data_IF_743271187400
#
_entry.id   IF_743271187400
#
_cell.length_a   1.000
_cell.length_b   1.000
_cell.length_c   1.000
_cell.angle_alpha   90.00
_cell.angle_beta   90.00
_cell.angle_gamma   90.00
#
_symmetry.space_group_name_H-M   'P 1'
#
loop_
_entity.id
_entity.type
_entity.pdbx_description
1 polymer ?
#
# COMPACT_ATOMS: atom_id res chain seq x y z
N UNK A 1 -6.19 31.89 0.85
CA UNK A 1 -6.99 30.45 0.08
C UNK A 1 -7.99 30.35 1.17
N UNK A 2 -9.64 30.11 0.20
CA UNK A 2 -10.40 29.95 1.29
C UNK A 2 -10.59 28.52 1.25
N UNK A 3 -10.38 27.55 2.05
CA UNK A 3 -11.22 26.36 2.18
C UNK A 3 -12.14 26.06 2.95
N UNK A 4 -13.16 25.85 2.10
CA UNK A 4 -14.87 25.15 1.80
C UNK A 4 -14.71 23.94 1.50
N UNK A 5 -14.08 23.34 2.94
CA UNK A 5 -13.99 21.71 2.49
C UNK A 5 -15.18 20.78 2.43
N UNK A 6 -15.78 20.99 1.42
CA UNK A 6 -17.70 20.40 1.13
C UNK A 6 -17.42 19.07 0.05
N UNK A 7 -16.65 18.25 1.23
CA UNK A 7 -17.09 16.73 0.67
C UNK A 7 -18.34 16.02 0.62
N UNK A 8 -19.12 16.32 -0.39
CA UNK A 8 -20.50 15.54 -1.04
C UNK A 8 -20.24 14.44 -1.43
N UNK A 9 -20.38 13.15 -0.41
CA UNK A 9 -20.79 11.59 -0.57
C UNK A 9 -22.19 11.78 -1.19
N UNK A 10 -22.43 12.27 -2.70
CA UNK A 10 -23.80 12.13 -2.79
C UNK A 10 -24.69 12.48 -2.39
N UNK A 11 -26.00 11.92 -2.77
CA UNK A 11 -27.33 12.35 -1.80
C UNK A 11 -28.71 11.19 -1.26
N UNK A 12 -27.55 10.37 -0.83
CA UNK A 12 -27.73 9.21 -0.34
C UNK A 12 -27.27 9.06 1.07
N UNK A 13 -27.55 8.66 1.97
CA UNK A 13 -27.27 8.86 3.75
C UNK A 13 -26.53 7.50 4.21
N UNK A 14 -27.34 6.68 4.37
CA UNK A 14 -27.28 5.22 3.99
C UNK A 14 -26.06 4.42 3.34
N UNK A 15 -25.69 4.93 1.84
CA UNK A 15 -25.09 4.52 1.25
C UNK A 15 -23.70 4.79 1.51
N UNK A 16 -23.53 6.24 2.11
CA UNK A 16 -22.58 7.21 2.47
C UNK A 16 -21.82 6.45 4.02
N UNK A 17 -22.73 5.85 4.81
CA UNK A 17 -22.43 5.85 6.03
C UNK A 17 -21.13 5.31 6.57
N UNK A 18 -20.82 4.08 6.03
CA UNK A 18 -19.52 3.60 5.90
C UNK A 18 -18.48 4.14 5.86
N UNK A 19 -18.74 4.69 4.65
CA UNK A 19 -17.12 5.80 4.49
C UNK A 19 -16.78 6.73 5.29
N UNK A 20 -18.00 7.79 5.60
CA UNK A 20 -18.21 8.23 6.70
C UNK A 20 -17.20 7.98 8.02
N UNK A 21 -17.42 6.99 8.50
CA UNK A 21 -17.39 5.94 10.10
C UNK A 21 -15.74 5.70 9.82
N UNK A 22 -15.37 5.01 7.85
CA UNK A 22 -14.08 4.63 7.57
C UNK A 22 -12.96 5.82 8.04
N UNK A 23 -13.66 7.15 7.42
CA UNK A 23 -12.70 7.94 6.87
C UNK A 23 -12.05 8.72 8.59
N UNK A 24 -13.41 8.66 9.19
CA UNK A 24 -13.06 9.60 10.87
C UNK A 24 -12.06 8.52 11.44
N UNK A 25 -12.12 7.10 11.26
CA UNK A 25 -11.59 6.20 12.20
C UNK A 25 -10.00 6.38 11.78
N UNK A 26 -10.11 6.23 10.42
CA UNK A 26 -8.76 5.73 9.71
C UNK A 26 -7.38 7.35 10.09
N UNK A 27 -8.32 8.40 9.86
CA UNK A 27 -7.54 9.03 10.63
C UNK A 27 -7.17 9.46 11.84
N UNK A 28 -7.84 9.07 12.80
CA UNK A 28 -7.56 8.18 14.59
C UNK A 28 -6.43 7.27 14.51
N UNK A 29 -6.64 6.50 13.30
CA UNK A 29 -5.53 5.27 13.16
C UNK A 29 -4.09 5.72 13.12
N UNK A 30 -4.57 6.68 11.95
CA UNK A 30 -3.17 7.14 11.48
C UNK A 30 -2.67 8.21 12.53
N UNK A 31 -3.25 8.96 13.15
CA UNK A 31 -2.81 10.11 14.62
C UNK A 31 -2.82 9.52 15.36
N UNK A 32 -3.09 8.41 15.90
CA UNK A 32 -2.30 7.55 17.32
C UNK A 32 -1.14 6.75 16.36
N UNK A 33 -0.83 6.43 15.52
CA UNK A 33 -0.04 5.69 14.69
C UNK A 33 1.26 6.68 14.60
N UNK A 34 1.18 8.24 14.56
CA UNK A 34 1.94 9.02 14.69
C UNK A 34 2.23 9.60 16.22
N UNK A 35 1.37 9.32 17.09
CA UNK A 35 1.67 10.02 18.35
C UNK A 35 2.26 8.44 19.02
N UNK A 36 2.40 7.34 18.99
CA UNK A 36 3.10 6.44 19.25
C UNK A 36 4.24 5.88 18.72
N UNK A 37 4.72 6.39 17.33
CA UNK A 37 5.88 5.91 16.78
C UNK A 37 6.72 6.87 16.55
N UNK A 38 6.69 8.28 16.51
CA UNK A 38 7.13 9.74 16.68
C UNK A 38 7.24 10.59 18.09
N UNK A 39 6.60 9.90 18.93
CA UNK A 39 6.65 10.49 20.50
C UNK A 39 7.54 11.58 20.49
N UNK A 40 9.17 11.04 20.49
CA UNK A 40 10.51 11.19 20.93
C UNK A 40 10.94 11.91 19.20
N UNK A 41 10.51 11.90 17.82
CA UNK A 41 10.64 12.88 16.76
C UNK A 41 10.12 14.24 17.12
N UNK A 42 8.81 14.07 17.39
CA UNK A 42 7.71 14.76 17.67
C UNK A 42 8.28 16.10 19.17
N UNK A 43 7.98 17.45 18.53
CA UNK A 43 8.47 18.69 19.68
C UNK A 43 7.23 18.27 20.83
N UNK A 44 7.39 19.17 22.26
CA UNK A 44 6.13 18.45 23.26
C UNK A 44 4.66 19.47 22.63
N UNK A 45 4.45 20.46 21.76
CA UNK A 45 3.68 21.03 21.25
C UNK A 45 3.02 20.30 20.01
N UNK A 46 4.09 19.30 19.40
CA UNK A 46 3.57 18.87 18.09
C UNK A 46 2.52 17.61 19.10
N UNK A 47 3.26 16.87 20.31
CA UNK A 47 2.54 15.89 20.94
C UNK A 47 1.30 15.93 21.30
N UNK A 48 1.35 17.43 21.90
CA UNK A 48 -0.09 18.27 22.90
C UNK A 48 -1.17 18.54 22.08
N UNK A 49 -0.62 18.40 20.73
CA UNK A 49 -1.47 18.94 19.46
C UNK A 49 -2.36 17.72 18.94
N UNK A 50 -1.75 16.50 18.65
CA UNK A 50 -1.57 15.25 18.18
C UNK A 50 -2.98 14.34 19.45
N UNK A 51 -2.84 14.76 20.40
CA UNK A 51 -3.51 14.36 22.03
C UNK A 51 -4.75 14.89 21.94
N UNK A 52 -5.04 16.66 21.56
CA UNK A 52 -5.60 17.34 21.28
C UNK A 52 -6.71 16.84 20.56
N UNK A 53 -6.45 16.22 19.60
CA UNK A 53 -7.21 16.04 18.10
C UNK A 53 -7.47 14.92 18.03
N UNK A 54 -6.96 13.87 18.67
CA UNK A 54 -7.68 12.31 18.97
C UNK A 54 -9.20 12.34 19.83
N UNK A 55 -8.32 13.26 20.58
CA UNK A 55 -9.39 13.31 21.74
C UNK A 55 -11.00 14.14 20.91
N UNK A 56 -10.28 15.29 20.42
CA UNK A 56 -11.41 15.96 19.36
C UNK A 56 -12.35 15.11 18.65
N UNK A 57 -11.46 14.11 18.21
CA UNK A 57 -11.77 13.38 16.86
C UNK A 57 -12.66 12.12 17.34
N UNK A 58 -11.97 11.84 18.43
CA UNK A 58 -13.22 10.38 19.22
C UNK A 58 -13.97 10.74 19.62
N UNK A 59 -14.33 11.67 20.00
CA UNK A 59 -15.86 12.63 20.62
C UNK A 59 -16.78 12.95 19.42
N UNK A 60 -16.37 12.92 18.12
CA UNK A 60 -16.75 13.46 17.03
C UNK A 60 -17.54 11.82 16.11
N UNK A 61 -16.10 11.02 16.34
CA UNK A 61 -16.33 9.66 15.69
C UNK A 61 -18.02 8.84 16.79
N UNK A 62 -17.97 8.97 18.59
CA UNK A 62 -18.91 8.74 18.71
C UNK A 62 -20.54 8.83 18.57
N UNK A 63 -20.49 10.85 18.27
CA UNK A 63 -21.60 11.24 17.83
C UNK A 63 -21.81 11.02 16.56
N UNK A 64 -21.10 10.94 15.76
CA UNK A 64 -21.13 10.27 14.54
C UNK A 64 -22.29 8.76 14.35
N UNK A 65 -21.56 7.62 14.72
CA UNK A 65 -21.90 5.69 14.87
C UNK A 65 -23.57 6.78 16.07
N UNK A 66 -24.01 7.45 16.95
CA UNK A 66 -24.79 7.54 17.44
C UNK A 66 -25.78 8.61 16.75
N UNK A 67 -25.50 8.76 15.25
CA UNK A 67 -26.19 9.17 14.61
C UNK A 67 -26.79 8.45 13.01
N UNK A 68 -25.57 7.73 12.95
CA UNK A 68 -25.83 6.84 11.12
C UNK A 68 -26.60 5.61 12.01
N UNK A 69 -26.47 4.99 13.28
CA UNK A 69 -27.39 4.52 13.61
C UNK A 69 -28.59 4.63 14.16
N UNK A 70 -29.33 6.16 13.79
CA UNK A 70 -30.83 5.80 14.06
C UNK A 70 -31.33 5.57 13.16
N UNK A 71 -33.07 5.17 12.98
CA UNK A 71 -33.69 4.74 11.72
C UNK A 71 -34.08 5.98 10.57
N UNK A 72 -33.88 7.09 11.44
CA UNK A 72 -34.30 8.58 10.54
C UNK A 72 -32.50 9.00 10.67
N UNK A 73 -32.11 9.27 9.92
CA UNK A 73 -30.84 9.78 10.24
C UNK A 73 -30.59 11.35 9.69
N UNK A 74 -30.39 12.06 10.63
CA UNK A 74 -30.57 13.70 10.17
C UNK A 74 -29.15 14.02 9.17
N UNK A 75 -29.52 14.04 8.08
CA UNK A 75 -28.36 14.46 7.36
C UNK A 75 -27.56 15.71 7.96
N UNK A 76 -28.16 17.03 7.69
CA UNK A 76 -27.39 18.10 8.50
C UNK A 76 -26.71 18.34 9.84
N UNK A 77 -26.66 17.05 10.56
CA UNK A 77 -26.65 17.09 11.73
C UNK A 77 -25.14 15.71 11.37
N UNK A 78 -25.08 14.99 10.42
CA UNK A 78 -23.76 14.78 10.00
C UNK A 78 -23.27 15.64 9.29
N UNK A 79 -23.52 16.42 8.35
CA UNK A 79 -22.77 16.90 7.50
C UNK A 79 -21.69 18.28 8.34
N UNK A 80 -22.80 18.36 9.38
CA UNK A 80 -21.89 19.63 11.00
C UNK A 80 -20.98 18.90 11.49
N UNK A 81 -21.36 17.37 12.01
CA UNK A 81 -19.97 16.40 12.31
C UNK A 81 -19.01 16.63 11.11
N UNK A 82 -18.56 16.28 10.20
CA UNK A 82 -17.93 16.13 9.01
C UNK A 82 -17.27 17.56 9.13
N UNK A 83 -18.03 18.57 8.86
CA UNK A 83 -17.60 19.85 9.09
C UNK A 83 -16.76 20.04 9.90
N UNK A 84 -16.92 20.00 11.31
CA UNK A 84 -16.22 19.68 12.59
C UNK A 84 -15.16 18.84 12.51
N UNK A 85 -15.01 18.20 12.05
CA UNK A 85 -14.01 16.85 11.12
C UNK A 85 -12.86 17.72 10.13
N UNK A 86 -13.02 18.51 9.45
CA UNK A 86 -12.44 18.67 8.32
C UNK A 86 -11.79 19.95 8.93
N UNK A 87 -12.42 20.63 9.77
CA UNK A 87 -11.44 21.97 10.91
C UNK A 87 -10.38 21.32 11.44
N UNK A 88 -10.37 19.89 11.88
CA UNK A 88 -9.22 19.73 12.71
C UNK A 88 -8.23 19.05 11.52
N UNK A 89 -8.30 18.63 10.51
CA UNK A 89 -7.32 17.97 9.31
C UNK A 89 -6.27 18.90 9.55
N UNK A 90 -5.69 20.08 8.94
CA UNK A 90 -5.28 21.25 8.88
C UNK A 90 -4.62 21.30 10.29
N UNK A 91 -5.02 20.84 11.54
CA UNK A 91 -3.86 21.35 12.32
C UNK A 91 -3.06 20.13 12.90
N UNK A 92 -2.92 19.18 11.86
CA UNK A 92 -2.47 17.51 12.01
C UNK A 92 -1.42 17.87 10.75
N UNK A 93 -1.83 18.39 9.85
CA UNK A 93 -1.31 18.38 8.27
C UNK A 93 0.32 18.66 8.62
N UNK A 94 0.99 19.51 9.42
CA UNK A 94 2.01 20.00 9.64
C UNK A 94 2.83 18.50 9.94
N UNK A 95 2.50 17.79 10.90
CA UNK A 95 3.23 17.07 11.66
C UNK A 95 3.06 15.82 10.66
N UNK A 96 2.37 15.26 10.15
CA UNK A 96 1.98 14.51 8.86
C UNK A 96 3.03 14.90 8.02
N UNK A 97 3.13 15.58 7.61
CA UNK A 97 4.73 15.79 6.27
C UNK A 97 5.94 16.14 7.13
N UNK A 98 6.23 16.43 8.52
CA UNK A 98 7.51 16.11 9.00
C UNK A 98 7.55 15.17 9.13
N UNK A 99 6.97 13.88 9.40
CA UNK A 99 7.19 12.23 9.26
C UNK A 99 7.22 12.26 8.23
N UNK A 100 6.26 12.39 7.49
CA UNK A 100 6.54 11.49 6.18
C UNK A 100 7.43 12.28 4.83
N UNK A 101 8.48 13.40 5.67
CA UNK A 101 9.69 13.74 4.58
C UNK A 101 10.96 13.09 5.55
N UNK A 102 10.81 12.87 6.75
CA UNK A 102 12.09 11.86 7.30
C UNK A 102 11.92 10.56 7.08
N UNK A 103 10.47 10.14 6.81
CA UNK A 103 10.77 8.21 6.76
C UNK A 103 10.81 8.40 4.84
N UNK A 104 11.10 9.65 4.29
CA UNK A 104 11.07 9.57 2.46
C UNK A 104 13.34 8.61 2.71
N UNK A 105 13.63 8.09 2.20
CA UNK A 105 15.10 7.84 1.74
C UNK A 105 15.76 9.13 0.84
N UNK A 106 16.93 9.62 1.32
CA UNK A 106 17.54 10.44 0.75
C UNK A 106 18.62 9.60 -0.17
N UNK A 107 18.28 10.25 -1.85
CA UNK A 107 19.37 9.13 -3.19
C UNK A 107 21.05 9.28 -2.61
N UNK A 108 21.11 10.53 -2.19
CA UNK A 108 22.83 10.72 -1.49
C UNK A 108 23.15 9.35 -0.70
N UNK A 109 21.96 9.33 0.31
CA UNK A 109 22.71 8.07 1.49
C UNK A 109 22.14 6.97 0.96
N UNK A 110 21.36 6.43 -0.11
CA UNK A 110 21.18 5.13 -0.37
C UNK A 110 22.41 4.46 -0.76
N UNK A 111 22.34 3.07 -0.85
CA UNK A 111 23.00 1.95 -1.54
C UNK A 111 22.51 0.72 -1.69
N UNK A 112 22.91 -0.34 -2.60
CA UNK A 112 22.11 -0.74 -3.52
C UNK A 112 21.89 -1.77 -2.00
N UNK A 113 21.08 -2.91 -1.72
CA UNK A 113 20.58 -3.86 -0.79
C UNK A 113 20.30 -2.84 0.84
N UNK A 114 20.38 -1.64 0.88
CA UNK A 114 20.10 -0.85 2.12
C UNK A 114 18.64 -0.57 1.92
N UNK A 115 17.79 -0.71 3.50
CA UNK A 115 15.91 -0.65 3.24
C UNK A 115 15.90 0.92 2.99
N UNK A 116 14.93 0.71 1.86
CA UNK A 116 14.71 2.28 1.22
C UNK A 116 12.98 2.95 1.59
N UNK A 117 12.54 3.81 1.36
CA UNK A 117 10.85 4.41 1.17
C UNK A 117 11.22 5.41 -0.22
N UNK A 118 10.96 5.13 -1.55
CA UNK A 118 10.97 6.14 -2.48
C UNK A 118 9.38 6.47 -3.32
N UNK A 119 9.37 7.59 -3.68
CA UNK A 119 8.22 7.66 -4.27
C UNK A 119 8.24 8.35 -5.61
N UNK A 120 8.00 7.09 -6.29
CA UNK A 120 8.51 7.52 -7.80
C UNK A 120 7.18 6.86 -8.68
N UNK A 121 7.65 7.89 -10.03
CA UNK A 121 6.74 7.79 -11.17
C UNK A 121 7.79 7.40 -12.39
N UNK A 122 6.29 6.84 -13.16
CA UNK A 122 6.45 5.54 -13.95
C UNK A 122 7.94 5.01 -14.74
N UNK A 123 8.10 5.24 -15.80
CA UNK A 123 7.71 6.57 -16.73
C UNK A 123 7.40 5.64 -17.57
N UNK A 124 5.69 5.44 -18.42
CA UNK A 124 5.01 4.78 -19.38
C UNK A 124 5.16 5.33 -20.62
N UNK A 125 4.33 4.48 -21.99
CA UNK A 125 4.43 5.38 -23.11
C UNK A 125 3.25 5.42 -23.19
N UNK A 126 1.88 5.78 -22.10
CA UNK A 126 0.87 6.03 -22.63
C UNK A 126 0.33 7.03 -22.62
N UNK A 127 -1.10 7.30 -22.71
CA UNK A 127 -1.82 9.07 -23.02
C UNK A 127 -1.34 10.11 -22.11
N UNK A 128 -1.14 9.89 -20.99
CA UNK A 128 -1.23 10.84 -19.83
C UNK A 128 0.24 11.45 -19.88
N UNK A 129 1.00 11.38 -20.65
CA UNK A 129 2.37 11.82 -20.86
C UNK A 129 2.83 12.78 -22.15
N UNK A 130 1.89 12.77 -22.94
CA UNK A 130 2.48 13.37 -24.40
C UNK A 130 2.50 14.90 -24.26
N UNK A 131 1.23 14.43 -22.95
CA UNK A 131 1.05 16.64 -23.24
C UNK A 131 1.82 16.79 -22.01
N UNK A 132 2.55 18.14 -22.09
CA UNK A 132 3.54 18.70 -20.87
C UNK A 132 2.55 19.40 -19.68
N UNK A 133 1.73 19.33 -20.17
CA UNK A 133 0.60 20.20 -19.15
C UNK A 133 -0.22 19.46 -18.27
N UNK A 134 0.12 18.19 -17.87
CA UNK A 134 -0.63 17.90 -16.51
C UNK A 134 -0.43 18.66 -15.51
N UNK A 135 -0.74 19.40 -14.77
CA UNK A 135 -1.29 20.36 -13.64
C UNK A 135 -1.05 19.37 -11.94
N UNK A 136 -0.42 17.80 -12.19
CA UNK A 136 -0.90 16.88 -11.30
C UNK A 136 0.31 15.97 -11.94
N UNK A 137 1.03 14.95 -11.30
CA UNK A 137 1.26 13.70 -11.36
C UNK A 137 1.31 12.51 -10.67
N UNK A 138 0.91 11.23 -10.56
CA UNK A 138 0.84 10.56 -9.51
C UNK A 138 2.09 9.69 -9.58
N UNK A 139 2.44 9.25 -8.30
CA UNK A 139 3.58 8.47 -7.58
C UNK A 139 3.19 7.40 -6.94
N UNK A 140 3.96 6.12 -6.87
CA UNK A 140 3.80 5.13 -5.86
C UNK A 140 4.90 5.43 -5.03
N UNK A 141 4.46 4.82 -3.12
CA UNK A 141 5.93 4.41 -2.85
C UNK A 141 6.24 3.25 -3.36
N UNK A 142 7.63 3.08 -3.17
CA UNK A 142 8.51 1.63 -3.35
C UNK A 142 9.28 1.41 -2.49
N UNK A 143 9.40 0.56 -1.62
CA UNK A 143 10.36 0.13 -0.40
C UNK A 143 10.53 -1.69 -0.67
N UNK A 144 11.55 -2.14 0.04
CA UNK A 144 12.32 -3.10 -0.05
C UNK A 144 10.68 -4.40 0.45
N UNK A 145 9.94 -4.05 0.92
CA UNK A 145 8.77 -4.99 0.91
C UNK A 145 7.96 -4.68 0.52
N UNK A 146 7.53 -3.80 -0.25
CA UNK A 146 6.33 -3.59 -1.70
C UNK A 146 7.72 -2.93 -2.27
N UNK A 147 7.67 -3.55 -3.46
CA UNK A 147 8.44 -2.95 -4.92
C UNK A 147 7.53 -3.06 -5.77
N UNK A 148 6.33 -3.15 -5.39
CA UNK A 148 4.47 -3.00 -6.53
C UNK A 148 4.94 -1.83 -7.34
N UNK A 149 4.63 -1.57 -8.72
CA UNK A 149 4.47 -0.02 -9.32
C UNK A 149 3.27 -0.73 -10.58
N UNK A 150 2.29 0.47 -10.54
CA UNK A 150 1.79 0.11 -11.33
C UNK A 150 1.94 0.23 -13.09
N UNK A 151 1.44 -1.60 -13.40
CA UNK A 151 2.12 -2.19 -14.62
C UNK A 151 0.63 -2.27 -15.94
N UNK A 152 0.97 -0.89 -16.87
CA UNK A 152 0.18 -1.63 -18.16
C UNK A 152 0.53 -2.80 -18.48
N UNK A 153 -0.99 -3.75 -18.51
CA UNK A 153 -0.59 -5.04 -19.18
C UNK A 153 0.12 -5.64 -20.74
N UNK A 154 0.34 -4.56 -21.62
CA UNK A 154 1.65 -4.28 -22.35
C UNK A 154 3.17 -4.55 -22.45
N UNK A 155 3.28 -3.64 -21.22
CA UNK A 155 4.80 -3.17 -21.05
C UNK A 155 4.80 -3.31 -19.70
N UNK A 156 6.25 -3.80 -19.32
CA UNK A 156 6.88 -4.28 -18.40
C UNK A 156 7.58 -3.55 -17.81
N UNK A 157 7.39 -1.76 -16.96
CA UNK A 157 7.88 -0.49 -17.42
C UNK A 157 8.38 -0.56 -16.08
N UNK A 158 10.02 -0.80 -15.51
CA UNK A 158 10.76 -0.52 -14.28
C UNK A 158 11.48 0.48 -14.35
N UNK A 159 11.39 1.41 -14.98
CA UNK A 159 12.37 2.94 -14.66
C UNK A 159 11.59 4.10 -14.81
N UNK A 160 11.81 5.28 -13.81
CA UNK A 160 11.76 6.62 -13.84
C UNK A 160 12.11 7.26 -13.25
N UNK A 161 11.77 8.61 -12.16
CA UNK A 161 11.69 9.38 -11.28
C UNK A 161 11.53 9.08 -10.17
N UNK A 162 12.74 9.24 -9.22
CA UNK A 162 11.93 9.47 -7.56
C UNK A 162 12.02 10.61 -7.24
N UNK A 163 11.03 10.79 -6.72
CA UNK A 163 9.81 12.92 -6.67
C UNK A 163 10.49 12.30 -4.78
N UNK A 164 10.86 13.82 -4.60
CA UNK A 164 10.77 14.80 -3.20
C UNK A 164 9.48 15.86 -3.29
N UNK A 165 8.50 15.46 -3.05
CA UNK A 165 7.52 16.37 -3.03
C UNK A 165 7.42 17.15 -1.67
N UNK A 166 7.59 19.09 -1.79
CA UNK A 166 6.90 19.67 -0.67
C UNK A 166 5.76 19.56 0.24
N UNK A 167 5.51 20.31 1.65
CA UNK A 167 4.17 20.31 1.93
C UNK A 167 2.99 20.16 0.93
N UNK A 168 2.64 21.73 0.35
CA UNK A 168 1.73 22.86 -0.69
C UNK A 168 1.76 21.49 -1.58
N UNK A 169 2.86 20.42 -2.23
CA UNK A 169 2.56 19.42 -3.47
C UNK A 169 1.86 18.49 -3.01
N UNK A 170 1.69 17.31 -2.16
CA UNK A 170 0.49 16.62 -1.91
C UNK A 170 -0.80 17.14 -1.83
N UNK A 171 -1.21 16.74 -2.82
CA UNK A 171 -3.24 16.13 -2.65
C UNK A 171 -3.45 15.84 -2.01
N UNK A 172 -3.18 14.47 -2.11
CA UNK A 172 -3.58 12.78 -1.17
C UNK A 172 -2.81 11.98 -1.84
N UNK A 173 -2.72 11.14 -0.74
CA UNK A 173 -2.33 9.51 -0.57
C UNK A 173 -3.34 8.51 0.06
N UNK A 174 -3.09 7.54 -0.88
CA UNK A 174 -4.36 6.34 -0.97
C UNK A 174 -3.23 5.06 -1.68
N UNK A 175 -3.98 3.66 -0.96
CA UNK A 175 -3.84 2.35 -1.13
C UNK A 175 -4.42 1.82 -2.39
N UNK A 176 -4.67 3.09 -3.59
CA UNK A 176 -5.33 2.05 -4.29
C UNK A 176 -5.20 3.07 -5.59
N UNK A 177 -5.44 2.69 -6.85
CA UNK A 177 -5.80 3.71 -8.06
C UNK A 177 -7.19 3.84 -7.68
N UNK A 178 -7.61 4.81 -6.82
CA UNK A 178 -8.61 5.58 -6.83
C UNK A 178 -8.71 6.74 -7.50
N UNK A 179 -7.81 7.27 -8.33
CA UNK A 179 -8.13 8.86 -8.91
C UNK A 179 -8.42 8.66 -10.62
N UNK A 180 -9.32 7.80 -11.01
CA UNK A 180 -9.55 7.89 -12.53
C UNK A 180 -9.82 9.12 -13.13
N UNK A 181 -10.31 10.20 -12.80
CA UNK A 181 -10.67 11.79 -13.31
C UNK A 181 -9.97 12.97 -12.44
N UNK A 182 -8.91 13.65 -13.23
CA UNK A 182 -8.36 15.04 -12.61
C UNK A 182 -9.12 15.99 -13.84
N UNK A 183 -9.81 17.15 -13.27
CA UNK A 183 -10.38 18.21 -14.35
C UNK A 183 -10.35 19.39 -14.28
N UNK A 184 -10.31 20.31 -15.50
CA UNK A 184 -10.60 21.68 -15.45
C UNK A 184 -11.86 22.14 -15.01
N UNK A 185 -12.47 23.19 -14.39
CA UNK A 185 -14.11 23.13 -14.23
C UNK A 185 -14.57 23.84 -15.28
N UNK A 186 -13.89 23.39 -16.74
CA UNK A 186 -14.64 24.00 -17.95
C UNK A 186 -15.70 22.72 -18.13
N UNK A 187 -14.72 21.56 -17.75
CA UNK A 187 -14.99 19.79 -18.86
C UNK A 187 -16.62 18.91 -18.34
N UNK A 188 -17.65 19.93 -18.56
CA UNK A 188 -18.76 19.56 -18.34
C UNK A 188 -19.05 18.02 -18.96
N UNK A 189 -18.85 17.04 -18.74
CA UNK A 189 -19.23 15.57 -19.00
C UNK A 189 -20.13 15.51 -18.32
N UNK A 190 -21.23 14.64 -18.65
CA UNK A 190 -22.34 14.16 -17.61
C UNK A 190 -22.14 12.70 -16.72
N UNK A 191 -21.57 12.83 -15.55
CA UNK A 191 -21.03 11.38 -14.88
C UNK A 191 -21.85 10.74 -13.93
N UNK A 192 -21.52 9.33 -14.74
CA UNK A 192 -22.21 8.21 -13.98
C UNK A 192 -22.50 8.28 -12.80
N UNK A 193 -24.03 8.20 -11.65
CA UNK A 193 -23.52 8.40 -10.22
C UNK A 193 -23.31 7.19 -9.26
N UNK A 194 -22.08 7.06 -9.30
CA UNK A 194 -21.35 6.27 -8.76
C UNK A 194 -20.76 7.21 -7.34
N UNK A 195 -20.38 6.78 -6.20
CA UNK A 195 -20.12 7.73 -4.72
C UNK A 195 -18.80 8.05 -4.99
N UNK A 196 -18.33 9.09 -5.41
CA UNK A 196 -17.23 9.60 -6.06
C UNK A 196 -16.91 10.60 -5.13
N UNK A 197 -16.05 10.92 -4.61
CA UNK A 197 -15.25 12.33 -3.49
C UNK A 197 -14.59 13.38 -4.66
N UNK A 198 -15.14 14.54 -4.49
CA UNK A 198 -14.33 15.17 -5.27
C UNK A 198 -13.50 15.97 -4.10
N UNK A 199 -12.37 16.68 -4.40
CA UNK A 199 -11.39 17.50 -4.18
C UNK A 199 -10.99 19.18 -4.73
N UNK A 200 -11.14 19.99 -4.34
CA UNK A 200 -11.37 21.51 -5.49
C UNK A 200 -10.02 21.78 -5.02
N UNK A 201 -9.64 22.21 -5.46
CA UNK A 201 -8.75 23.45 -5.64
C UNK A 201 -8.61 24.70 -6.31
N UNK A 202 -7.80 25.42 -6.52
CA UNK A 202 -8.90 27.46 -7.03
C UNK A 202 -8.60 27.37 -8.53
N UNK A 203 -7.83 26.15 -9.12
CA UNK A 203 -8.14 26.14 -10.72
C UNK A 203 -8.56 24.34 -11.23
N UNK A 204 -8.85 23.64 -10.64
CA UNK A 204 -8.92 22.00 -10.73
C UNK A 204 -10.02 21.54 -9.32
N UNK A 205 -10.49 20.06 -10.17
CA UNK A 205 -10.98 19.73 -8.97
C UNK A 205 -10.39 17.50 -9.56
N UNK A 206 -9.81 17.21 -8.32
CA UNK A 206 -9.49 15.50 -8.27
C UNK A 206 -10.97 15.00 -8.13
N UNK A 207 -11.33 14.03 -8.64
CA UNK A 207 -12.22 13.19 -8.54
C UNK A 207 -11.63 11.60 -7.29
N UNK A 208 -12.15 11.25 -7.13
CA UNK A 208 -11.99 9.99 -6.37
C UNK A 208 -13.41 8.82 -6.33
N UNK A 209 -12.71 7.94 -7.07
CA UNK A 209 -13.87 6.91 -7.11
C UNK A 209 -13.88 5.40 -6.43
N UNK A 210 -13.70 5.55 -5.07
CA UNK A 210 -13.61 4.38 -4.06
C UNK A 210 -14.44 3.03 -4.50
N UNK A 211 -14.37 2.64 -5.23
CA UNK A 211 -15.18 1.63 -6.13
C UNK A 211 -14.58 1.13 -7.30
N UNK A 212 -13.50 1.57 -8.12
CA UNK A 212 -13.31 1.29 -9.44
C UNK A 212 -12.25 0.21 -9.69
N UNK A 213 -11.31 0.29 -8.57
CA UNK A 213 -10.31 -1.31 -8.41
C UNK A 213 -10.51 -2.29 -6.93
N UNK A 214 -10.96 -2.86 -7.11
CA UNK A 214 -11.10 -4.14 -6.12
C UNK A 214 -11.23 -4.07 -4.71
N UNK A 215 -11.98 -3.07 -3.90
CA UNK A 215 -12.42 -2.60 -2.37
C UNK A 215 -12.62 -1.27 -2.38
N UNK A 216 -13.05 -1.27 -0.82
CA UNK A 216 -13.11 0.20 -0.54
C UNK A 216 -11.57 1.02 -0.02
N UNK A 217 -11.24 1.77 -1.26
CA UNK A 217 -10.55 2.36 -0.95
C UNK A 217 -10.16 3.22 0.14
N UNK A 218 -8.35 3.34 0.92
CA UNK A 218 -8.28 3.91 2.40
C UNK A 218 -7.51 5.38 1.59
N UNK A 219 -8.21 6.61 2.44
CA UNK A 219 -7.46 7.97 1.76
C UNK A 219 -7.66 8.80 2.75
N UNK A 220 -6.68 9.46 2.54
CA UNK A 220 -6.38 10.69 3.30
C UNK A 220 -5.32 11.57 2.62
N UNK A 221 -5.20 13.25 2.97
CA UNK A 221 -4.40 14.42 2.59
C UNK A 221 -3.36 13.68 2.63
N UNK A 222 -2.58 12.98 3.66
CA UNK A 222 -1.13 12.82 3.73
C UNK A 222 -1.55 10.57 4.59
N UNK A 223 -0.83 10.40 4.36
CA UNK A 223 -0.23 9.09 4.94
C UNK A 223 0.58 8.81 5.38
N UNK A 224 1.88 8.69 6.49
CA UNK A 224 2.96 8.74 6.53
C UNK A 224 3.49 7.46 6.04
N UNK A 225 4.68 7.94 5.01
CA UNK A 225 5.09 6.32 4.23
C UNK A 225 5.05 4.75 5.07
N UNK A 226 5.79 5.17 6.16
CA UNK A 226 6.00 3.71 6.76
C UNK A 226 4.09 3.18 7.02
N UNK A 227 3.10 3.75 7.46
CA UNK A 227 1.75 3.37 7.61
C UNK A 227 1.09 2.62 6.23
N UNK A 228 1.84 3.60 5.56
CA UNK A 228 1.07 3.48 3.72
C UNK A 228 1.77 1.89 2.84
N UNK A 229 3.37 1.99 3.74
CA UNK A 229 3.94 0.49 3.32
C UNK A 229 3.30 -0.47 4.04
N UNK A 230 2.75 -0.50 5.23
CA UNK A 230 2.16 -1.33 6.51
C UNK A 230 1.09 -1.77 5.73
N UNK A 231 0.01 -0.81 5.47
CA UNK A 231 -1.16 -0.82 4.25
C UNK A 231 -0.87 -2.16 3.32
N UNK A 232 -0.03 -1.73 2.55
CA UNK A 232 0.38 -2.60 1.31
C UNK A 232 0.87 -3.84 1.65
N UNK A 233 1.63 -3.80 2.57
CA UNK A 233 2.19 -5.25 3.20
C UNK A 233 1.23 -6.40 3.91
N UNK A 234 0.21 -5.77 4.57
CA UNK A 234 -1.24 -6.56 5.28
C UNK A 234 -1.99 -6.90 4.04
N UNK A 235 -2.41 -6.02 3.02
CA UNK A 235 -3.26 -6.30 2.03
C UNK A 235 -1.99 -7.28 0.80
N UNK A 236 -1.35 -7.29 0.66
CA UNK A 236 -0.14 -8.41 -0.11
C UNK A 236 0.07 -9.63 0.98
N UNK A 237 -0.47 -9.98 1.95
CA UNK A 237 -0.40 -10.98 2.59
C UNK A 237 -1.91 -11.18 2.83
N UNK A 238 -2.78 -10.87 3.05
CA UNK A 238 -4.29 -11.16 2.42
C UNK A 238 -4.22 -11.60 0.95
N UNK A 239 -4.18 -10.83 0.03
CA UNK A 239 -3.98 -11.52 -1.27
C UNK A 239 -3.51 -12.45 -1.61
N UNK A 240 -2.39 -12.59 -1.61
CA UNK A 240 -1.32 -13.28 -1.97
C UNK A 240 -0.56 -14.81 -0.74
N UNK A 241 -1.15 -14.35 0.21
CA UNK A 241 -0.48 -15.23 1.62
C UNK A 241 1.03 -15.07 2.09
N UNK A 242 1.79 -13.75 0.87
CA UNK A 242 3.08 -14.22 1.81
C UNK A 242 3.39 -12.01 1.91
N UNK A 243 4.77 -11.44 1.82
CA UNK A 243 4.91 -10.40 2.58
C UNK A 243 5.09 -9.52 1.29
N UNK A 244 5.98 -9.78 0.18
CA UNK A 244 6.28 -9.16 -1.06
C UNK A 244 4.84 -9.50 -1.89
N UNK A 245 4.99 -8.96 -2.53
CA UNK A 245 4.32 -8.82 -3.80
C UNK A 245 5.38 -9.38 -5.10
N UNK A 246 4.98 -10.24 -5.85
CA UNK A 246 6.27 -10.27 -6.87
C UNK A 246 5.52 -10.29 -8.15
N UNK A 247 4.87 -8.80 -8.35
CA UNK A 247 4.65 -8.29 -9.42
C UNK A 247 3.09 -9.20 -9.76
N UNK A 248 2.40 -9.88 -9.06
CA UNK A 248 2.09 -10.62 -9.63
C UNK A 248 0.37 -10.82 -8.93
N UNK A 249 0.03 -9.62 -8.01
CA UNK A 249 -1.37 -9.08 -7.96
C UNK A 249 -1.28 -7.92 -8.45
N UNK A 250 -2.62 -6.86 -8.09
CA UNK A 250 -2.50 -5.67 -8.29
C UNK A 250 -2.80 -4.90 -6.70
N UNK A 251 -1.67 -4.89 -5.97
CA UNK A 251 -1.28 -4.38 -4.83
C UNK A 251 -0.52 -3.25 -5.07
N UNK A 252 -1.07 -1.93 -4.46
CA UNK A 252 -0.03 -0.39 -4.87
C UNK A 252 -0.72 0.47 -4.12
N UNK A 253 -0.07 1.72 -4.55
CA UNK A 253 -0.42 2.86 -3.80
C UNK A 253 -0.34 4.02 -4.66
N UNK A 254 -0.93 5.21 -4.22
CA UNK A 254 -1.38 6.40 -5.07
C UNK A 254 -0.80 7.75 -4.40
N UNK A 255 0.33 8.33 -4.51
CA UNK A 255 0.17 9.52 -3.83
C UNK A 255 -0.20 10.59 -5.10
N UNK A 256 -1.35 11.48 -5.03
CA UNK A 256 -1.48 12.51 -5.85
C UNK A 256 -0.12 13.69 -5.92
N UNK A 257 0.36 14.43 -7.01
CA UNK A 257 1.11 15.32 -6.62
C UNK A 257 0.54 16.62 -7.21
N UNK A 258 1.18 17.73 -6.96
CA UNK A 258 0.91 18.73 -7.85
C UNK A 258 2.18 18.96 -8.85
N UNK A 259 2.43 18.83 -10.60
CA UNK A 259 3.50 19.41 -11.25
C UNK A 259 3.83 20.62 -10.97
N UNK A 260 3.91 21.61 -10.10
CA UNK A 260 4.47 23.06 -9.83
C UNK A 260 6.10 22.95 -9.41
N UNK A 261 6.90 23.98 -10.06
CA UNK A 261 8.20 24.28 -9.61
C UNK A 261 8.51 23.43 -8.21
N UNK A 262 8.16 23.55 -7.70
CA UNK A 262 8.42 22.80 -6.24
C UNK A 262 8.55 21.32 -6.28
N UNK A 263 7.96 20.24 -7.33
CA UNK A 263 8.23 19.08 -7.66
C UNK A 263 9.81 18.66 -7.63
N UNK A 264 10.64 18.14 -6.97
CA UNK A 264 11.75 17.74 -7.25
C UNK A 264 12.02 16.37 -7.86
N UNK A 265 12.77 16.31 -8.99
CA UNK A 265 12.98 15.03 -9.07
C UNK A 265 14.56 14.58 -8.68
N UNK A 266 14.83 14.02 -7.89
CA UNK A 266 15.98 13.61 -7.44
C UNK A 266 16.62 12.64 -7.60
N UNK A 267 15.98 11.72 -8.41
CA UNK A 267 17.34 10.88 -9.17
C UNK A 267 16.49 9.49 -10.11
N UNK A 268 16.96 9.22 -11.26
CA UNK A 268 16.77 8.15 -11.88
C UNK A 268 16.53 6.34 -11.59
N UNK A 269 15.10 5.81 -11.28
CA UNK A 269 15.70 4.41 -10.49
C UNK A 269 15.40 3.82 -12.13
N UNK A 270 15.73 2.31 -11.68
CA UNK A 270 15.22 1.38 -12.55
C UNK A 270 15.42 -0.27 -11.82
N UNK A 271 14.18 -0.63 -11.97
CA UNK A 271 14.17 -2.63 -11.14
C UNK A 271 15.17 -3.35 -12.32
N UNK A 272 15.43 -4.07 -11.76
CA UNK A 272 16.06 -5.19 -12.33
C UNK A 272 16.21 -6.57 -11.57
N UNK A 273 16.33 -7.60 -12.36
CA UNK A 273 16.38 -8.96 -11.44
C UNK A 273 17.72 -9.53 -12.32
N UNK A 274 18.63 -8.84 -11.31
CA UNK A 274 20.55 -9.30 -11.82
C UNK A 274 20.81 -8.55 -12.79
N UNK A 275 20.64 -9.30 -13.64
CA UNK A 275 21.55 -8.87 -15.09
C UNK A 275 20.68 -7.29 -15.65
N UNK A 276 21.80 -6.33 -15.03
CA UNK A 276 21.57 -5.42 -16.24
C UNK A 276 21.95 -5.20 -17.85
N UNK A 277 23.10 -5.89 -17.93
CA UNK A 277 23.92 -5.63 -19.32
C UNK A 277 22.73 -5.96 -20.29
N UNK A 278 22.04 -6.78 -20.28
CA UNK A 278 20.50 -7.48 -21.51
C UNK A 278 19.38 -6.24 -21.20
N UNK A 279 19.16 -5.78 -20.02
CA UNK A 279 18.04 -5.12 -19.60
C UNK A 279 17.80 -3.77 -20.60
N UNK A 280 16.52 -4.09 -21.56
CA UNK A 280 16.38 -2.53 -22.40
C UNK A 280 15.84 -1.29 -21.15
N UNK A 281 15.36 -1.63 -20.15
CA UNK A 281 14.60 -0.47 -19.37
C UNK A 281 16.48 -0.22 -18.58
N UNK A 282 17.25 -0.86 -18.71
CA UNK A 282 18.41 0.21 -17.97
C UNK A 282 18.87 1.01 -18.80
N UNK A 283 19.07 0.05 -20.02
CA UNK A 283 19.81 1.19 -21.24
C UNK A 283 19.16 2.86 -21.23
N UNK A 284 17.78 2.76 -21.11
CA UNK A 284 17.17 3.87 -21.42
C UNK A 284 17.34 4.67 -20.12
N UNK A 285 16.97 3.92 -18.78
CA UNK A 285 17.07 4.76 -17.47
C UNK A 285 18.79 5.61 -17.24
N UNK A 286 19.93 4.96 -17.35
CA UNK A 286 21.19 5.47 -18.47
C UNK A 286 21.22 6.60 -19.14
N UNK A 287 20.61 6.65 -19.75
CA UNK A 287 20.34 7.67 -21.05
C UNK A 287 19.44 8.71 -20.28
N UNK A 288 18.65 8.34 -19.50
CA UNK A 288 17.62 9.28 -18.95
C UNK A 288 18.57 10.27 -18.26
N UNK A 289 19.34 9.56 -17.48
CA UNK A 289 20.26 9.74 -16.13
C UNK A 289 21.24 10.56 -16.83
N UNK A 290 22.10 10.21 -17.75
CA UNK A 290 22.79 11.27 -18.57
C UNK A 290 22.36 12.73 -19.12
N UNK A 291 20.71 12.46 -19.52
CA UNK A 291 20.54 13.13 -20.43
C UNK A 291 19.96 14.90 -19.07
N UNK A 292 19.96 14.72 -18.09
CA UNK A 292 19.32 15.66 -16.65
C UNK A 292 20.27 15.45 -15.96
N UNK A 293 21.23 14.77 -15.73
CA UNK A 293 22.17 15.17 -15.03
C UNK A 293 22.29 14.05 -13.35
N UNK A 294 20.73 13.43 -13.68
CA UNK A 294 20.38 13.00 -12.05
C UNK A 294 20.88 11.27 -11.53
N UNK A 295 21.32 11.60 -10.72
CA UNK A 295 21.85 9.87 -9.92
C UNK A 295 20.73 8.92 -10.84
N UNK A 296 21.12 7.85 -11.18
CA UNK A 296 21.13 6.64 -11.26
C UNK A 296 20.60 5.69 -10.06
N UNK A 297 19.79 5.21 -9.68
CA UNK A 297 19.20 4.22 -8.78
C UNK A 297 18.75 2.98 -9.40
N UNK A 298 19.59 1.87 -8.92
CA UNK A 298 19.42 1.08 -9.28
C UNK A 298 18.92 -0.22 -8.09
N UNK A 299 17.32 -0.95 -8.41
CA UNK A 299 16.85 -1.43 -7.33
C UNK A 299 16.75 -3.13 -7.68
N UNK A 300 17.78 -3.58 -7.54
CA UNK A 300 17.99 -4.97 -7.53
C UNK A 300 17.11 -6.13 -7.14
N UNK A 301 15.86 -6.60 -7.41
CA UNK A 301 15.01 -6.78 -7.09
C UNK A 301 15.42 -8.27 -6.08
N UNK A 302 16.57 -9.15 -6.54
CA UNK A 302 16.82 -10.33 -6.40
C UNK A 302 17.38 -10.14 -5.01
N UNK A 303 18.44 -9.13 -4.63
CA UNK A 303 19.41 -9.18 -3.49
C UNK A 303 17.70 -8.33 -2.19
N UNK A 304 16.65 -7.74 -2.46
CA UNK A 304 15.75 -8.19 -1.93
C UNK A 304 15.09 -9.29 -1.19
N UNK A 305 14.64 -9.91 -2.26
CA UNK A 305 14.23 -11.26 -2.39
C UNK A 305 15.13 -11.68 -1.02
N UNK A 306 16.11 -11.98 -1.51
CA UNK A 306 17.27 -12.53 -1.04
C UNK A 306 17.46 -12.09 0.77
N UNK A 307 17.62 -10.73 1.22
CA UNK A 307 17.54 -10.18 1.71
C UNK A 307 16.27 -10.40 3.21
N UNK A 308 15.36 -10.91 2.56
CA UNK A 308 14.27 -10.97 3.36
C UNK A 308 13.15 -12.36 3.02
N UNK A 309 14.67 -13.34 3.06
CA UNK A 309 14.11 -14.50 2.70
C UNK A 309 13.04 -15.04 1.64
N UNK A 310 12.80 -14.17 0.99
CA UNK A 310 11.80 -14.02 -0.04
C UNK A 310 11.55 -13.99 -1.19
N UNK A 311 12.34 -15.52 -1.60
CA UNK A 311 12.46 -15.66 -3.22
C UNK A 311 12.03 -16.78 -3.55
N UNK A 312 11.25 -16.25 -4.88
CA UNK A 312 10.37 -17.18 -5.44
C UNK A 312 10.88 -18.23 -5.76
N UNK A 313 10.27 -19.59 -5.31
CA UNK A 313 10.47 -20.97 -5.44
C UNK A 313 10.16 -20.97 -6.51
N UNK A 314 11.30 -21.39 -7.53
CA UNK A 314 11.60 -21.85 -8.83
C UNK A 314 10.80 -22.88 -8.72
N UNK A 315 10.77 -23.40 -10.46
CA UNK A 315 9.79 -24.91 -10.90
C UNK A 315 10.77 -25.85 -10.07
N UNK A 316 12.08 -25.73 -9.98
CA UNK A 316 13.23 -26.84 -9.37
C UNK A 316 12.72 -26.72 -7.90
N UNK A 317 13.17 -25.63 -7.48
CA UNK A 317 12.93 -25.73 -5.52
C UNK A 317 11.38 -25.76 -5.34
N UNK A 318 10.66 -25.52 -6.09
CA UNK A 318 9.51 -26.42 -5.69
C UNK A 318 9.47 -27.82 -5.87
N UNK A 319 10.12 -28.38 -6.86
CA UNK A 319 10.14 -29.79 -6.94
C UNK A 319 11.10 -30.24 -5.75
N UNK A 320 12.27 -29.77 -5.58
CA UNK A 320 12.85 -30.25 -4.55
C UNK A 320 11.82 -30.35 -3.25
N UNK A 321 11.63 -29.07 -2.84
CA UNK A 321 10.82 -29.24 -1.51
C UNK A 321 9.55 -30.05 -1.30
N UNK A 322 8.77 -30.33 -2.38
CA UNK A 322 8.04 -31.01 -2.66
C UNK A 322 8.48 -33.01 -2.60
N UNK A 323 9.87 -33.06 -3.10
CA UNK A 323 10.50 -34.24 -3.00
C UNK A 323 10.86 -34.24 -1.32
N UNK A 324 11.53 -33.38 -1.15
CA UNK A 324 12.14 -33.37 0.55
C UNK A 324 10.89 -33.63 1.20
N UNK A 325 9.68 -33.08 1.61
CA UNK A 325 8.56 -33.82 2.11
C UNK A 325 8.11 -35.12 1.69
N UNK A 326 8.08 -35.45 0.26
CA UNK A 326 7.74 -36.98 0.09
C UNK A 326 8.57 -37.89 1.31
N UNK A 327 9.85 -37.61 0.73
CA UNK A 327 10.80 -38.34 2.02
C UNK A 327 10.62 -38.47 2.79
N UNK A 328 10.15 -37.58 3.79
CA UNK A 328 10.15 -37.54 4.95
C UNK A 328 8.60 -38.08 5.31
N UNK A 329 7.74 -37.64 4.80
CA UNK A 329 6.25 -38.50 4.67
C UNK A 329 6.60 -40.19 4.59
N UNK A 330 7.67 -40.27 4.04
CA UNK A 330 8.03 -41.95 3.46
C UNK A 330 8.93 -42.33 4.82
N UNK A 331 9.73 -41.84 5.59
CA UNK A 331 10.62 -41.99 6.43
C UNK A 331 9.61 -42.32 7.28
N UNK A 332 8.66 -41.84 7.99
CA UNK A 332 8.14 -41.96 9.30
C UNK A 332 6.80 -42.40 8.87
N UNK A 333 6.71 -43.85 9.54
CA UNK A 333 5.21 -44.43 9.48
C UNK A 333 3.85 -43.77 9.72
N UNK A 334 4.39 -43.07 10.91
CA UNK A 334 2.96 -42.32 11.56
C UNK A 334 3.00 -41.00 10.97
N UNK A 335 3.63 -40.25 10.80
CA UNK A 335 3.63 -39.02 9.34
C UNK A 335 2.95 -39.68 8.34
N UNK A 336 3.14 -40.96 7.49
CA UNK A 336 2.34 -41.53 6.80
C UNK A 336 1.15 -42.30 6.88
N UNK A 337 0.90 -42.84 7.71
CA UNK A 337 -0.23 -43.08 8.24
C UNK A 337 -1.30 -41.54 8.87
N UNK A 338 -0.84 -40.45 9.37
CA UNK A 338 -1.36 -39.76 9.66
C UNK A 338 -1.74 -38.50 7.98
N UNK A 339 -0.66 -38.59 7.30
CA UNK A 339 -1.18 -37.58 5.54
C UNK A 339 -2.26 -39.17 5.07
N UNK A 340 -2.27 -40.49 4.97
CA UNK A 340 -3.10 -41.35 4.41
C UNK A 340 -4.61 -41.08 4.94
N UNK A 341 -4.51 -41.16 5.83
CA UNK A 341 -5.82 -40.50 6.97
C UNK A 341 -6.48 -39.06 7.13
N UNK A 342 -5.82 -38.17 6.27
CA UNK A 342 -6.46 -37.12 5.92
C UNK A 342 -6.97 -36.55 4.96
N UNK A 343 -8.13 -35.63 4.88
CA UNK A 343 -8.87 -34.94 3.99
C UNK A 343 -8.09 -34.78 2.94
N UNK A 344 -8.11 -35.25 0.98
CA UNK A 344 -7.46 -35.08 0.39
C UNK A 344 -8.10 -34.61 -0.84
N UNK A 345 -9.12 -33.61 -0.23
CA UNK A 345 -9.13 -32.55 -1.13
C UNK A 345 -8.55 -31.65 -1.95
N UNK A 346 -7.24 -31.75 -0.88
CA UNK A 346 -6.23 -30.52 -1.40
C UNK A 346 -4.92 -30.93 -1.87
N UNK A 347 -4.27 -31.38 -3.09
CA UNK A 347 -2.79 -31.46 -3.67
C UNK A 347 -1.97 -31.83 -2.38
N UNK A 348 -1.51 -33.12 -2.70
CA UNK A 348 -0.20 -33.38 -1.77
C UNK A 348 0.70 -31.82 -1.96
N UNK A 349 1.09 -31.88 -3.31
CA UNK A 349 2.24 -30.44 -3.71
C UNK A 349 1.65 -29.69 -2.93
N UNK A 350 0.19 -29.13 -3.09
CA UNK A 350 -0.26 -27.83 -2.42
C UNK A 350 -0.20 -27.54 -1.13
N UNK A 351 -0.29 -28.82 -0.57
CA UNK A 351 -0.45 -29.09 1.15
C UNK A 351 1.09 -28.92 1.25
N UNK A 352 2.64 -29.14 0.73
CA UNK A 352 3.68 -28.61 0.99
C UNK A 352 4.22 -27.78 0.76
N UNK A 353 3.83 -27.09 -0.50
CA UNK A 353 3.75 -25.22 -0.50
C UNK A 353 3.90 -24.71 0.46
N UNK A 354 1.74 -24.94 0.73
CA UNK A 354 1.09 -24.24 2.08
C UNK A 354 1.96 -24.10 3.57
N UNK A 355 2.33 -25.56 3.52
CA UNK A 355 2.44 -25.47 4.83
C UNK A 355 4.21 -25.43 5.00
N UNK A 356 5.00 -25.18 3.80
CA UNK A 356 6.26 -24.35 3.52
C UNK A 356 6.16 -22.96 3.88
N UNK A 357 5.34 -22.39 3.27
CA UNK A 357 4.79 -20.80 3.59
C UNK A 357 4.75 -20.25 5.03
N UNK A 358 3.71 -21.47 5.30
CA UNK A 358 3.45 -21.05 7.45
C UNK A 358 4.24 -21.74 7.98
N UNK A 359 5.96 -22.10 7.58
CA UNK A 359 7.14 -22.77 7.48
C UNK A 359 8.12 -21.21 7.74
N UNK A 360 8.18 -20.68 6.64
CA UNK A 360 8.79 -19.20 6.31
C UNK A 360 8.15 -18.16 7.23
N UNK A 361 7.25 -18.08 7.91
CA UNK A 361 6.55 -17.00 8.64
C UNK A 361 6.90 -17.42 10.21
N UNK A 362 7.48 -18.41 10.41
CA UNK A 362 8.43 -18.53 12.08
C UNK A 362 9.85 -18.97 11.43
N UNK A 363 10.86 -18.05 12.09
CA UNK A 363 12.00 -18.17 11.95
C UNK A 363 12.91 -19.62 11.89
N UNK A 364 13.92 -19.58 10.95
CA UNK A 364 14.39 -20.90 10.69
C UNK A 364 14.20 -22.40 11.62
N UNK A 365 13.10 -23.37 11.10
CA UNK A 365 12.84 -24.58 11.77
C UNK A 365 13.97 -25.42 11.39
N UNK A 366 14.81 -26.26 11.95
CA UNK A 366 15.75 -27.24 11.87
C UNK A 366 14.88 -28.39 11.56
N UNK A 367 15.47 -29.82 10.81
CA UNK A 367 15.18 -31.01 10.24
C UNK A 367 14.21 -31.61 11.43
N UNK A 368 14.26 -31.46 12.80
CA UNK A 368 13.63 -31.69 13.69
C UNK A 368 12.37 -31.33 13.85
N UNK A 369 12.59 -30.36 13.61
CA UNK A 369 10.94 -28.94 14.26
C UNK A 369 10.14 -29.73 12.94
N UNK A 370 11.07 -29.40 11.49
CA UNK A 370 10.29 -29.72 10.67
C UNK A 370 9.11 -30.93 10.68
N UNK A 371 10.23 -31.98 11.00
CA UNK A 371 9.22 -33.58 11.24
C UNK A 371 8.16 -33.33 11.89
N UNK A 372 8.75 -32.54 13.18
CA UNK A 372 7.52 -32.10 14.05
C UNK A 372 6.31 -31.45 13.58
N UNK A 373 6.66 -30.43 13.40
CA UNK A 373 5.20 -29.75 12.06
C UNK A 373 4.59 -30.47 11.89
N UNK A 374 5.00 -31.40 10.87
CA UNK A 374 4.47 -32.42 9.85
C UNK A 374 3.69 -33.23 10.95
N UNK A 375 4.15 -33.78 11.48
CA UNK A 375 3.45 -34.91 12.70
C UNK A 375 2.68 -34.11 13.14
N UNK A 376 2.64 -33.16 13.98
CA UNK A 376 1.57 -32.28 14.15
C UNK A 376 0.43 -31.63 13.57
N UNK A 377 0.40 -31.40 12.29
CA UNK A 377 -0.08 -30.74 11.45
C UNK A 377 -1.19 -32.18 10.72
N UNK A 378 -0.47 -33.38 10.68
CA UNK A 378 -1.62 -34.45 10.43
C UNK A 378 -2.17 -34.85 11.33
N UNK A 379 -1.26 -35.28 12.60
CA UNK A 379 -2.25 -35.85 13.20
C UNK A 379 -3.40 -34.94 14.22
N UNK A 380 -3.41 -33.84 14.21
CA UNK A 380 -4.28 -32.21 14.54
C UNK A 380 -6.02 -32.45 13.56
N UNK A 381 -5.25 -33.13 12.22
CA UNK A 381 -6.63 -33.47 11.23
C UNK A 381 -7.36 -34.61 12.21
N UNK A 382 -6.63 -35.92 12.46
CA UNK A 382 -7.08 -36.86 12.80
C UNK A 382 -8.17 -36.82 14.07
N UNK A 383 -8.28 -35.91 14.81
CA UNK A 383 -8.92 -35.52 16.15
C UNK A 383 -10.40 -34.95 15.40
N UNK A 384 -10.09 -33.95 14.35
CA UNK A 384 -11.25 -34.06 14.17
C UNK A 384 -12.33 -34.53 13.09
N UNK A 385 -11.78 -35.96 12.55
CA UNK A 385 -12.85 -36.33 12.00
C UNK A 385 -13.24 -37.50 13.16
N UNK A 386 -13.13 -38.06 13.66
CA UNK A 386 -13.65 -38.54 15.21
C UNK A 386 -14.48 -38.41 16.30
N UNK A 387 -15.21 -37.46 15.35
CA UNK A 387 -16.07 -36.06 16.44
C UNK A 387 -17.35 -36.15 15.36
N UNK A 388 -17.98 -37.70 15.44
CA UNK A 388 -19.34 -37.05 14.22
C UNK A 388 -20.19 -38.43 14.63
#
# INVERSE_FOLDING_TARGET
MRKEDTIYYGKKIEDAKHLYLKEVSFYLDITNYLLYNYEKFLTYEENLRLISNIKKVNKLLRILENTLNKKNINISKVDYIMYLFNKIIPYTDEIFYKVYSDELTKIENYKQGDDFNFLVHVITRGNNRDTNNSEITSASLINEENIALFSNFDTDITYGYILEAPLDNIVVTCNADAFSDVHQPKDKKRYLKTFDKYYKYDDFEVKISPINVNGTASIAKIIPLNYLKRINVDESIDANLEKLNYDNLETYNETVLLNNEKLIKKGVFVRTLGDKSISKNYKKALEISKKTGLKLVEIDLSLYREKNNLDLLTTEEAALIIKRFKEIVASDNDIYFAYYFSDKKVPFSTKCLNMYIELRKKEYLNEEELKEYIVNYFKGRKVKEKVK
#
